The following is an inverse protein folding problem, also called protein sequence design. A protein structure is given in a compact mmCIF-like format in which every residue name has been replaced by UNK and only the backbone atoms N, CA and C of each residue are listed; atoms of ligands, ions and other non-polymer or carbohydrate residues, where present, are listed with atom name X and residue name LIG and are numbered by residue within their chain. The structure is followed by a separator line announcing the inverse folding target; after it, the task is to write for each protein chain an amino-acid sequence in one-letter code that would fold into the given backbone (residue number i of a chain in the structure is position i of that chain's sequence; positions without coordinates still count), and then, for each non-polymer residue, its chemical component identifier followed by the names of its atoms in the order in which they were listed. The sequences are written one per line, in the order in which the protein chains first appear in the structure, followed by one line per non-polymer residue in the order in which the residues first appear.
data_IF_580596415797
#
_entry.id   IF_580596415797
#
_cell.length_a   1.000
_cell.length_b   1.000
_cell.length_c   1.000
_cell.angle_alpha   90.00
_cell.angle_beta   90.00
_cell.angle_gamma   90.00
#
_symmetry.space_group_name_H-M   'P 1'
#
loop_
_entity.id
_entity.type
_entity.pdbx_description
1 polymer ?
#
# COMPACT_ATOMS: atom_id res chain seq x y z
N UNK A 1 4.77 -19.20 10.21
CA UNK A 1 3.46 -18.69 8.81
C UNK A 1 2.52 -17.49 9.45
N UNK A 2 2.26 -17.77 11.16
CA UNK A 2 1.07 -17.41 11.59
C UNK A 2 1.54 -15.09 11.56
N UNK A 3 2.79 -15.26 11.63
CA UNK A 3 3.70 -13.46 11.57
C UNK A 3 3.40 -12.82 10.54
N UNK A 4 2.86 -13.32 8.83
CA UNK A 4 2.64 -12.25 7.89
C UNK A 4 1.32 -12.64 7.15
N UNK A 5 0.58 -12.81 8.19
CA UNK A 5 -1.12 -13.00 7.78
C UNK A 5 -1.42 -11.69 7.72
N UNK A 6 -0.73 -10.73 8.18
CA UNK A 6 -1.06 -9.09 8.47
C UNK A 6 -0.56 -8.32 7.44
N UNK A 7 0.70 -8.71 6.68
CA UNK A 7 1.00 -8.19 5.45
C UNK A 7 0.62 -8.20 4.02
N UNK A 8 0.55 -7.17 3.42
CA UNK A 8 0.34 -7.16 1.82
C UNK A 8 1.37 -5.96 1.22
N UNK A 9 1.27 -6.40 0.04
CA UNK A 9 2.07 -6.11 -1.11
C UNK A 9 1.40 -4.68 -1.83
N UNK A 10 1.99 -4.02 -2.39
CA UNK A 10 1.12 -2.99 -3.38
C UNK A 10 2.09 -2.90 -4.91
N UNK A 11 1.72 -2.69 -5.87
CA UNK A 11 2.34 -2.72 -7.26
C UNK A 11 1.50 -1.68 -7.83
N UNK A 12 2.05 -0.53 -8.21
CA UNK A 12 1.74 0.87 -8.80
C UNK A 12 2.23 0.76 -10.47
N UNK A 13 1.62 0.21 -11.21
CA UNK A 13 1.74 0.23 -12.51
C UNK A 13 1.13 1.62 -13.52
N UNK A 14 2.39 2.05 -14.35
CA UNK A 14 2.00 3.25 -15.25
C UNK A 14 3.51 4.38 -14.95
N UNK A 15 3.40 4.38 -16.56
CA UNK A 15 4.37 5.01 -16.90
C UNK A 15 4.45 6.97 -16.41
N UNK A 16 3.07 7.19 -16.25
CA UNK A 16 2.97 8.89 -15.87
C UNK A 16 3.16 9.15 -14.42
N UNK A 17 3.07 8.07 -13.56
CA UNK A 17 3.63 7.92 -12.18
C UNK A 17 5.15 8.30 -12.28
N UNK A 18 6.40 7.34 -12.56
CA UNK A 18 7.51 7.54 -13.32
C UNK A 18 8.13 8.58 -13.46
N UNK A 19 7.70 8.99 -14.57
CA UNK A 19 7.66 10.06 -15.33
C UNK A 19 7.12 11.70 -14.79
N UNK A 20 6.65 12.05 -13.56
CA UNK A 20 5.97 12.64 -12.88
C UNK A 20 4.66 13.52 -13.42
N UNK A 21 4.38 13.48 -14.80
CA UNK A 21 3.13 13.70 -15.54
C UNK A 21 2.09 13.31 -14.51
N UNK A 22 2.09 12.47 -13.73
CA UNK A 22 0.53 12.36 -12.89
C UNK A 22 1.50 12.18 -11.49
N UNK A 23 0.77 12.83 -10.32
CA UNK A 23 0.90 11.97 -9.18
C UNK A 23 0.35 11.09 -8.37
N UNK A 24 1.04 10.04 -7.77
CA UNK A 24 0.42 9.07 -7.39
C UNK A 24 -0.27 9.40 -6.00
N UNK A 25 -1.47 8.56 -5.84
CA UNK A 25 -2.75 8.80 -4.94
C UNK A 25 -2.55 7.42 -4.40
N UNK A 26 -2.28 6.11 -5.05
CA UNK A 26 -2.43 4.70 -4.66
C UNK A 26 -1.60 4.75 -3.02
N UNK A 27 -0.47 5.06 -3.35
CA UNK A 27 0.32 4.67 -1.78
C UNK A 27 -0.09 4.95 -1.00
N UNK A 28 -0.22 6.22 -0.62
CA UNK A 28 -0.77 6.89 0.81
C UNK A 28 -2.43 6.25 1.30
N UNK A 29 -2.99 5.95 0.36
CA UNK A 29 -4.79 5.73 0.55
C UNK A 29 -4.07 3.75 0.78
N UNK A 30 -3.75 3.17 0.34
CA UNK A 30 -3.53 2.05 0.56
C UNK A 30 -2.85 1.54 1.87
N UNK A 31 -1.42 2.49 2.14
CA UNK A 31 -1.24 2.59 3.38
C UNK A 31 -2.56 2.59 4.55
N UNK A 32 -2.75 3.96 4.18
CA UNK A 32 -4.12 3.85 5.67
C UNK A 32 -5.02 3.16 5.75
N UNK A 33 -5.50 2.32 4.33
CA UNK A 33 -6.52 1.79 4.17
C UNK A 33 -6.42 0.06 5.17
N UNK A 34 -4.54 0.28 5.02
CA UNK A 34 -4.35 -1.03 5.72
C UNK A 34 -4.28 -0.65 7.27
N UNK A 35 -3.37 -0.08 7.32
CA UNK A 35 -3.23 0.83 9.17
C UNK A 35 -4.82 0.46 9.93
N UNK A 36 -6.10 1.54 9.27
CA UNK A 36 -7.02 1.50 9.73
C UNK A 36 -7.87 0.05 10.01
N UNK A 37 -7.47 -0.78 9.46
CA UNK A 37 -7.70 -2.42 9.11
C UNK A 37 -6.87 -2.63 10.57
N UNK A 38 -5.71 -2.34 11.05
CA UNK A 38 -5.15 -3.69 11.69
C UNK A 38 -3.50 -4.17 10.90
N UNK A 39 -3.74 -4.00 9.67
CA UNK A 39 -3.07 -4.35 8.52
C UNK A 39 -1.59 -3.57 8.28
N UNK A 40 -0.96 -4.32 7.48
CA UNK A 40 0.25 -3.63 7.28
C UNK A 40 0.77 -3.67 5.93
N UNK A 41 0.90 -2.47 4.63
CA UNK A 41 1.71 -2.69 3.93
C UNK A 41 3.50 -2.83 4.01
N UNK A 42 3.78 -3.77 3.36
CA UNK A 42 5.26 -4.91 3.58
C UNK A 42 5.63 -4.02 2.74
N UNK A 43 5.39 -4.03 1.59
CA UNK A 43 6.95 -3.50 0.48
C UNK A 43 5.32 -2.62 -0.97
N UNK A 44 5.56 -1.51 -1.48
CA UNK A 44 5.65 -1.24 -2.12
C UNK A 44 6.45 -1.35 -4.16
N UNK A 45 6.05 -1.35 -4.73
CA UNK A 45 6.76 -0.93 -6.23
C UNK A 45 6.42 0.01 -7.12
N UNK A 46 6.73 0.65 -7.84
CA UNK A 46 6.76 1.26 -8.61
C UNK A 46 7.27 0.89 -9.99
N UNK A 47 6.29 0.21 -11.17
CA UNK A 47 6.77 -0.25 -12.58
C UNK A 47 6.30 0.78 -13.58
N UNK A 48 7.28 0.36 -14.91
CA UNK A 48 6.50 1.22 -16.22
C UNK A 48 5.57 0.39 -16.60
N UNK A 49 5.44 0.71 -17.52
CA UNK A 49 4.19 -0.32 -19.01
C UNK A 49 5.30 -1.30 -19.01
N UNK A 50 6.38 -1.85 -19.13
CA UNK A 50 7.12 -2.29 -19.78
C UNK A 50 6.85 -4.04 -19.62
N UNK A 51 6.60 -4.86 -20.44
CA UNK A 51 5.86 -6.47 -20.42
C UNK A 51 6.78 -7.05 -20.03
N UNK A 52 8.34 -7.03 -20.35
CA UNK A 52 9.09 -7.82 -19.49
C UNK A 52 9.41 -7.72 -18.43
N UNK A 53 9.40 -6.48 -17.91
CA UNK A 53 9.53 -5.88 -16.85
C UNK A 53 8.65 -6.45 -15.99
N UNK A 54 7.21 -6.13 -16.52
CA UNK A 54 6.43 -6.66 -15.72
C UNK A 54 5.57 -8.37 -15.40
N UNK A 55 6.18 -8.89 -16.44
CA UNK A 55 6.33 -10.53 -16.23
C UNK A 55 7.24 -11.06 -15.05
N UNK A 56 8.50 -10.61 -15.08
CA UNK A 56 9.66 -10.51 -13.74
C UNK A 56 8.90 -10.41 -12.76
N UNK A 57 8.29 -8.98 -12.63
CA UNK A 57 8.19 -8.95 -10.90
C UNK A 57 6.88 -9.40 -10.46
N UNK A 58 6.23 -9.31 -11.72
CA UNK A 58 4.66 -10.36 -11.21
C UNK A 58 5.31 -11.75 -10.37
N UNK A 59 5.73 -12.08 -11.64
CA UNK A 59 6.29 -13.71 -11.46
C UNK A 59 6.89 -14.21 -9.83
N UNK A 60 7.84 -13.10 -9.42
CA UNK A 60 8.76 -12.79 -8.24
C UNK A 60 7.05 -12.40 -6.84
N UNK A 61 6.07 -11.43 -7.31
CA UNK A 61 5.60 -11.44 -6.39
C UNK A 61 4.62 -12.54 -6.07
N UNK A 62 4.17 -13.55 -7.15
CA UNK A 62 3.37 -14.80 -7.26
C UNK A 62 3.78 -15.33 -6.12
N UNK A 63 5.64 -15.46 -6.35
CA UNK A 63 6.35 -16.72 -5.56
C UNK A 63 6.18 -15.93 -4.32
N UNK A 64 6.96 -14.67 -3.91
CA UNK A 64 6.39 -14.36 -1.97
C UNK A 64 5.12 -14.47 -1.65
N UNK A 65 3.88 -14.84 -2.14
CA UNK A 65 2.72 -15.62 -1.25
C UNK A 65 2.16 -14.94 -0.60
N UNK A 66 2.51 -13.21 -0.97
CA UNK A 66 2.09 -12.17 0.05
C UNK A 66 0.93 -11.72 -1.00
N UNK A 67 -0.73 -11.33 -0.15
CA UNK A 67 -1.61 -10.50 -0.82
C UNK A 67 -0.90 -9.53 -1.19
N UNK A 68 -1.14 -9.04 -2.63
CA UNK A 68 -0.88 -7.90 -3.79
C UNK A 68 -1.82 -7.20 -3.85
N UNK A 69 -2.05 -5.84 -3.90
CA UNK A 69 -2.14 -5.01 -4.71
C UNK A 69 -1.61 -4.82 -6.13
N UNK A 70 -2.21 -4.69 -6.90
CA UNK A 70 -1.91 -4.14 -8.07
C UNK A 70 -2.70 -3.13 -8.82
N UNK A 71 -2.37 -1.73 -9.31
CA UNK A 71 -2.83 -0.78 -9.83
C UNK A 71 -2.38 -0.47 -11.20
N UNK A 72 -3.27 -0.27 -12.02
CA UNK A 72 -2.70 0.54 -13.68
C UNK A 72 -2.93 -1.08 -14.19
N UNK A 73 -3.04 -0.24 -15.54
CA UNK A 73 -2.59 -1.26 -16.94
C UNK A 73 -3.20 -2.09 -17.31
N UNK A 74 -4.57 -2.05 -16.73
CA UNK A 74 -6.04 -3.08 -16.99
C UNK A 74 -6.60 -2.81 -17.87
N UNK A 75 -6.43 -1.94 -18.71
CA UNK A 75 -7.16 -0.82 -19.64
C UNK A 75 -7.47 -1.62 -21.00
N UNK A 76 -7.84 -0.90 -22.15
CA UNK A 76 -7.95 -1.51 -23.37
C UNK A 76 -7.13 -0.73 -24.39
N UNK A 77 -5.74 -0.07 -23.71
CA UNK A 77 -5.27 1.16 -25.09
C UNK A 77 -3.88 -0.04 -25.18
N UNK A 78 -3.45 -0.04 -26.02
CA UNK A 78 -2.05 -0.48 -26.48
C UNK A 78 -0.68 -0.67 -25.02
N UNK A 79 -0.47 0.50 -24.19
CA UNK A 79 0.38 0.43 -23.42
C UNK A 79 -0.38 -0.42 -22.07
N UNK A 80 -1.37 -0.79 -21.97
CA UNK A 80 -2.20 -1.82 -21.06
C UNK A 80 -1.61 -3.44 -21.30
N UNK A 81 -0.39 -3.20 -20.87
CA UNK A 81 -0.18 -4.83 -20.27
C UNK A 81 0.14 -5.99 -19.12
N UNK A 82 -0.68 -5.46 -18.16
CA UNK A 82 -0.82 -5.96 -16.83
C UNK A 82 -1.21 -7.06 -17.11
N UNK A 83 -2.52 -7.53 -17.66
CA UNK A 83 -3.48 -8.53 -17.18
C UNK A 83 -2.69 -9.46 -18.28
N UNK A 84 -2.39 -9.47 -19.40
CA UNK A 84 -0.98 -9.92 -20.65
C UNK A 84 0.21 -10.60 -19.80
N UNK A 85 0.82 -9.59 -18.68
CA UNK A 85 1.68 -9.69 -18.24
C UNK A 85 1.55 -10.76 -16.68
N UNK A 86 0.31 -10.53 -16.47
CA UNK A 86 -0.08 -11.30 -15.16
C UNK A 86 -0.01 -12.94 -15.90
N UNK A 87 -0.43 -13.01 -16.95
CA UNK A 87 -0.75 -14.73 -17.77
C UNK A 87 0.45 -15.22 -17.64
N UNK A 88 1.33 -14.49 -18.30
CA UNK A 88 2.74 -14.64 -18.59
C UNK A 88 3.44 -15.07 -17.36
N UNK A 89 3.54 -14.40 -15.93
CA UNK A 89 3.99 -14.52 -15.21
C UNK A 89 3.51 -15.78 -14.47
N UNK A 90 2.45 -16.50 -14.76
CA UNK A 90 1.53 -17.60 -14.18
C UNK A 90 1.79 -18.71 -15.25
N UNK A 91 1.99 -18.39 -16.55
CA UNK A 91 2.67 -19.34 -17.80
C UNK A 91 0.76 -19.95 -18.34
N UNK A 92 0.49 -19.30 -18.08
CA UNK A 92 -1.67 -19.31 -18.09
C UNK A 92 -2.16 -18.74 -19.50
N UNK A 93 -2.95 -18.98 -20.21
CA UNK A 93 -3.08 -18.49 -21.14
C UNK A 93 -4.20 -17.25 -20.88
N UNK A 94 -4.32 -16.23 -21.71
CA UNK A 94 -5.14 -15.36 -22.09
C UNK A 94 -6.49 -15.78 -22.50
N UNK A 95 -8.05 -15.79 -21.47
CA UNK A 95 -9.30 -15.59 -22.01
C UNK A 95 -10.50 -15.07 -21.75
N UNK A 96 -11.06 -14.90 -22.88
CA UNK A 96 -12.24 -13.94 -22.45
C UNK A 96 -13.36 -14.64 -21.27
N UNK A 97 -13.28 -13.53 -20.07
CA UNK A 97 -13.97 -14.36 -19.02
C UNK A 97 -15.35 -13.54 -19.47
N UNK A 98 -16.44 -14.73 -19.09
CA UNK A 98 -17.76 -14.29 -19.79
C UNK A 98 -18.70 -13.32 -19.17
N UNK A 99 -18.64 -13.49 -17.20
CA UNK A 99 -19.33 -12.48 -16.61
C UNK A 99 -18.72 -10.79 -17.07
N UNK A 100 -17.34 -10.94 -17.37
CA UNK A 100 -17.09 -9.19 -17.53
C UNK A 100 -17.36 -9.13 -19.02
N UNK A 101 -17.54 -10.07 -19.97
CA UNK A 101 -18.18 -9.71 -21.30
C UNK A 101 -19.31 -8.60 -20.66
N UNK A 102 -20.45 -9.41 -20.39
CA UNK A 102 -21.71 -9.31 -20.09
C UNK A 102 -21.85 -7.79 -19.33
N UNK A 103 -20.58 -7.36 -18.59
CA UNK A 103 -20.78 -5.88 -17.74
C UNK A 103 -20.31 -5.49 -18.96
N UNK A 104 -19.11 -5.42 -19.63
CA UNK A 104 -18.86 -4.32 -21.06
C UNK A 104 -20.13 -4.00 -21.77
N UNK A 105 -20.40 -5.59 -22.48
CA UNK A 105 -21.52 -5.30 -23.15
C UNK A 105 -22.71 -4.14 -22.59
N UNK A 106 -23.20 -4.64 -21.08
CA UNK A 106 -24.51 -3.65 -20.85
C UNK A 106 -23.95 -2.08 -20.52
N UNK A 107 -22.88 -1.89 -20.41
CA UNK A 107 -22.05 -0.73 -20.10
C UNK A 107 -22.05 0.25 -21.89
N UNK A 108 -21.95 -1.14 -22.83
CA UNK A 108 -21.82 -0.55 -24.06
C UNK A 108 -23.29 0.00 -24.50
N UNK A 109 -24.38 -0.35 -24.33
CA UNK A 109 -25.86 -0.91 -24.65
C UNK A 109 -26.23 0.85 -24.12
N UNK A 110 -25.77 0.73 -22.89
CA UNK A 110 -26.05 1.70 -21.93
C UNK A 110 -25.68 3.14 -22.54
N UNK A 111 -24.63 3.28 -22.97
CA UNK A 111 -24.46 4.15 -24.13
C UNK A 111 -25.27 4.53 -25.45
N UNK A 112 -26.00 3.75 -25.71
CA UNK A 112 -26.75 3.84 -27.12
C UNK A 112 -25.69 2.93 -28.01
N UNK A 113 -24.78 2.43 -27.86
CA UNK A 113 -23.80 2.07 -29.12
C UNK A 113 -23.79 0.88 -29.50
N UNK A 114 -23.96 -0.02 -30.64
CA UNK A 114 -24.01 -1.27 -30.97
C UNK A 114 -22.74 -1.89 -30.89
N UNK A 115 -23.21 -3.69 -30.55
CA UNK A 115 -22.37 -4.26 -30.39
C UNK A 115 -21.13 -4.77 -31.16
N UNK A 116 -21.50 -4.31 -32.37
CA UNK A 116 -21.06 -4.99 -33.29
C UNK A 116 -19.70 -3.70 -33.85
N UNK A 117 -19.71 -2.82 -33.24
CA UNK A 117 -18.97 -1.61 -33.21
C UNK A 117 -17.38 -1.36 -32.95
N UNK A 118 -16.79 -1.13 -33.41
CA UNK A 118 -15.24 -1.09 -33.29
C UNK A 118 -14.77 -1.36 -32.21
N UNK A 119 -15.30 -0.41 -31.74
CA UNK A 119 -15.06 0.67 -29.82
C UNK A 119 -15.31 -0.33 -28.97
N UNK A 120 -16.98 -1.27 -29.50
CA UNK A 120 -16.97 -2.69 -28.12
C UNK A 120 -16.15 -3.41 -28.26
N UNK A 121 -15.61 -3.76 -29.20
CA UNK A 121 -14.37 -4.87 -29.73
C UNK A 121 -13.21 -4.37 -29.03
N UNK A 122 -12.45 -3.53 -29.14
CA UNK A 122 -11.88 -3.15 -27.82
C UNK A 122 -12.03 -2.95 -26.34
N UNK A 123 -12.98 -2.45 -26.40
CA UNK A 123 -13.69 -2.55 -24.97
C UNK A 123 -14.02 -3.78 -24.34
N UNK A 124 -14.13 -5.07 -25.46
CA UNK A 124 -13.62 -6.30 -24.83
C UNK A 124 -12.91 -6.79 -24.50
N UNK A 125 -11.68 -6.36 -24.86
CA UNK A 125 -10.66 -6.40 -24.46
C UNK A 125 -10.56 -6.83 -22.79
N UNK A 126 -10.77 -5.13 -22.45
CA UNK A 126 -10.95 -5.43 -20.65
C UNK A 126 -11.56 -6.77 -20.12
N UNK A 127 -12.35 -7.69 -20.35
CA UNK A 127 -12.93 -8.65 -20.09
C UNK A 127 -11.52 -9.51 -20.21
N UNK A 128 -10.37 -9.86 -21.04
CA UNK A 128 -9.64 -10.96 -21.14
C UNK A 128 -8.74 -11.00 -19.79
N UNK A 129 -8.72 -11.99 -19.18
CA UNK A 129 -7.92 -12.33 -18.03
C UNK A 129 -6.98 -13.45 -18.30
N UNK A 130 -6.08 -14.00 -17.64
CA UNK A 130 -5.48 -14.76 -17.31
C UNK A 130 -6.40 -16.16 -17.01
N UNK A 131 -6.56 -16.99 -17.64
CA UNK A 131 -7.37 -18.34 -16.73
C UNK A 131 -7.54 -18.49 -16.01
N UNK A 132 -8.66 -19.32 -15.29
CA UNK A 132 -8.88 -19.20 -13.42
C UNK A 132 -9.11 -17.83 -12.97
N UNK A 133 -8.89 -16.61 -12.97
CA UNK A 133 -9.20 -15.44 -12.39
C UNK A 133 -10.81 -15.44 -12.17
N UNK A 134 -10.57 -14.96 -10.79
CA UNK A 134 -11.79 -14.78 -10.48
C UNK A 134 -12.33 -13.07 -10.83
N UNK A 135 -13.19 -12.41 -10.42
CA UNK A 135 -13.63 -11.26 -10.98
C UNK A 135 -13.99 -10.12 -9.40
N UNK A 136 -13.48 -9.00 -9.55
CA UNK A 136 -13.43 -7.85 -8.43
C UNK A 136 -14.15 -6.78 -9.07
N UNK A 137 -15.16 -6.87 -7.95
CA UNK A 137 -16.54 -5.60 -8.71
C UNK A 137 -16.18 -4.32 -8.83
N UNK A 138 -16.21 -3.43 -9.92
CA UNK A 138 -16.19 -2.15 -9.29
C UNK A 138 -17.49 -1.46 -9.37
N UNK A 139 -17.78 -0.45 -8.30
CA UNK A 139 -18.91 0.30 -8.08
C UNK A 139 -18.78 1.15 -9.13
N UNK A 140 -17.85 1.62 -9.29
CA UNK A 140 -18.04 2.86 -10.13
C UNK A 140 -18.50 2.72 -12.02
N UNK A 141 -18.20 1.93 -12.19
CA UNK A 141 -18.46 1.77 -13.90
C UNK A 141 -18.99 0.26 -14.45
N UNK A 142 -18.86 -0.27 -13.21
CA UNK A 142 -19.60 -2.02 -13.76
C UNK A 142 -18.43 -2.69 -14.38
N UNK A 143 -16.89 -2.13 -14.63
CA UNK A 143 -16.06 -2.91 -15.71
C UNK A 143 -14.87 -3.30 -14.75
N UNK A 144 -15.09 -4.58 -14.76
CA UNK A 144 -14.55 -5.35 -12.92
C UNK A 144 -13.25 -5.00 -13.62
N UNK A 145 -12.04 -5.21 -12.56
CA UNK A 145 -10.71 -5.88 -12.01
C UNK A 145 -11.01 -7.23 -11.99
N UNK A 146 -9.71 -8.25 -11.39
CA UNK A 146 -9.62 -9.86 -11.74
C UNK A 146 -8.73 -9.84 -10.66
N UNK A 147 -8.78 -10.81 -9.79
CA UNK A 147 -8.00 -11.49 -8.67
C UNK A 147 -7.32 -12.91 -9.21
N UNK A 148 -5.97 -13.27 -9.07
CA UNK A 148 -5.35 -14.31 -9.16
C UNK A 148 -4.61 -14.45 -8.33
N UNK A 149 -4.78 -15.71 -7.15
CA UNK A 149 -3.18 -16.14 -6.34
C UNK A 149 -2.97 -14.98 -5.58
N UNK A 150 -4.23 -14.89 -5.07
CA UNK A 150 -4.74 -13.15 -3.83
C UNK A 150 -3.74 -12.04 -4.08
N UNK A 151 -3.17 -12.02 -6.00
CA UNK A 151 -3.07 -10.80 -6.60
C UNK A 151 -4.50 -10.32 -7.33
N UNK A 152 -4.63 -8.63 -6.28
CA UNK A 152 -6.15 -7.89 -6.52
C UNK A 152 -5.22 -6.84 -7.74
N UNK A 153 -6.31 -6.95 -9.28
CA UNK A 153 -5.95 -6.29 -10.41
C UNK A 153 -7.07 -5.05 -10.47
N UNK A 154 -6.67 -3.24 -10.51
CA UNK A 154 -7.41 -2.65 -10.29
C UNK A 154 -6.85 -1.76 -11.82
N UNK A 155 -8.05 -1.07 -11.97
CA UNK A 155 -7.65 0.19 -13.16
C UNK A 155 -6.66 1.19 -12.42
N UNK A 156 -5.50 1.81 -12.82
CA UNK A 156 -5.09 2.78 -12.49
C UNK A 156 -5.49 4.50 -12.11
N UNK A 157 -6.90 4.34 -11.73
CA UNK A 157 -7.84 5.41 -11.55
C UNK A 157 -8.25 5.25 -10.00
N UNK A 158 -7.70 6.02 -8.96
CA UNK A 158 -8.14 6.45 -7.82
C UNK A 158 -9.43 5.41 -7.51
N UNK A 159 -10.71 6.42 -8.10
CA UNK A 159 -11.99 6.96 -8.26
C UNK A 159 -12.75 5.41 -8.44
N UNK A 160 -12.06 4.42 -9.12
CA UNK A 160 -12.28 2.72 -9.36
C UNK A 160 -11.30 1.99 -8.29
N UNK A 161 -10.34 2.21 -8.07
CA UNK A 161 -9.20 1.26 -7.22
C UNK A 161 -9.39 1.23 -5.81
N UNK A 162 -9.61 2.22 -5.22
CA UNK A 162 -10.24 2.83 -3.69
C UNK A 162 -11.07 1.81 -3.68
N UNK A 163 -12.17 1.94 -3.73
CA UNK A 163 -13.87 1.23 -3.46
C UNK A 163 -13.33 -0.39 -3.86
N UNK A 164 -12.48 -0.66 -5.07
CA UNK A 164 -12.45 -2.37 -5.32
C UNK A 164 -11.52 -2.61 -4.54
N UNK A 165 -10.20 -1.93 -3.63
CA UNK A 165 -9.24 -2.36 -2.61
C UNK A 165 -10.48 -2.58 -1.42
N UNK A 166 -11.20 -1.77 -0.98
CA UNK A 166 -11.91 -2.40 0.26
C UNK A 166 -12.51 -3.19 0.53
N UNK A 167 -13.49 -3.56 -0.50
CA UNK A 167 -14.43 -4.83 -1.37
C UNK A 167 -13.41 -6.19 -0.72
N UNK A 168 -11.90 -5.57 -1.50
CA UNK A 168 -11.38 -6.99 -1.46
C UNK A 168 -10.78 -7.23 0.16
N UNK A 169 -10.13 -6.13 0.66
CA UNK A 169 -10.45 -6.78 2.24
C UNK A 169 -11.88 -7.17 3.07
N UNK A 170 -12.42 -6.18 2.93
CA UNK A 170 -13.60 -6.44 3.39
C UNK A 170 -14.47 -8.25 3.16
N UNK A 171 -14.31 -8.41 1.97
CA UNK A 171 -14.77 -9.53 1.24
C UNK A 171 -13.80 -11.20 1.93
N UNK A 172 -12.47 -10.74 1.60
CA UNK A 172 -11.35 -11.90 1.64
C UNK A 172 -10.57 -11.77 3.15
N UNK A 173 -10.71 -10.86 3.52
CA UNK A 173 -9.74 -10.74 4.92
C UNK A 173 -9.76 -10.00 6.07
N UNK A 174 -11.76 -9.98 6.33
CA UNK A 174 -12.01 -9.45 7.42
C UNK A 174 -11.97 -9.92 8.80
N UNK A 175 -11.29 -11.26 8.66
CA UNK A 175 -10.98 -12.21 9.89
C UNK A 175 -9.62 -11.72 10.12
N UNK A 176 -8.88 -10.99 9.46
CA UNK A 176 -7.94 -10.72 9.56
C UNK A 176 -7.44 -9.02 10.83
N UNK A 177 -8.29 -8.64 10.54
CA UNK A 177 -8.24 -6.89 10.85
C UNK A 177 -8.75 -6.85 12.59
N UNK A 178 -7.32 -6.25 12.59
CA UNK A 178 -6.89 -5.26 14.11
C UNK A 178 -6.70 -7.06 14.70
N UNK A 179 -6.02 -7.95 14.57
CA UNK A 179 -5.61 -9.18 15.25
C UNK A 179 -4.10 -9.48 16.06
N UNK A 180 -3.90 -7.89 15.65
CA UNK A 180 -2.40 -7.66 16.40
C UNK A 180 -2.41 -6.85 17.18
N UNK A 181 -2.52 -6.63 18.53
CA UNK A 181 -2.49 -5.37 19.49
C UNK A 181 -1.35 -4.06 19.09
N UNK A 182 -1.45 -3.19 18.77
CA UNK A 182 -0.35 -2.25 18.18
C UNK A 182 -0.19 -1.01 19.55
N UNK A 183 0.88 -0.47 19.88
CA UNK A 183 0.96 0.54 21.15
C UNK A 183 2.26 1.58 19.80
N UNK A 184 2.32 2.53 20.63
CA UNK A 184 3.36 3.38 20.12
C UNK A 184 3.21 4.83 21.16
N UNK A 185 4.37 5.50 21.51
CA UNK A 185 4.43 6.27 22.16
C UNK A 185 5.90 7.29 21.49
N UNK A 186 5.70 8.85 21.47
CA UNK A 186 6.72 9.64 20.56
C UNK A 186 6.72 10.80 21.41
N UNK A 187 7.67 11.70 21.62
CA UNK A 187 8.28 12.94 22.26
C UNK A 187 8.77 14.11 20.85
N UNK A 188 8.55 15.00 20.91
CA UNK A 188 9.80 15.90 20.04
C UNK A 188 10.71 16.33 20.88
N UNK A 189 12.30 16.07 20.38
CA UNK A 189 13.59 16.22 21.52
C UNK A 189 14.10 17.04 20.69
N UNK A 190 14.80 17.98 21.23
CA UNK A 190 14.92 19.59 21.05
C UNK A 190 16.24 19.85 21.47
N UNK A 191 17.17 20.67 20.99
CA UNK A 191 18.11 20.90 21.52
C UNK A 191 19.58 19.44 21.91
N UNK A 192 19.51 18.12 20.73
CA UNK A 192 20.22 17.36 21.11
C UNK A 192 20.57 16.54 19.39
N UNK A 193 21.45 16.38 18.95
CA UNK A 193 21.33 15.68 17.99
C UNK A 193 21.43 14.12 18.23
N UNK A 194 20.82 13.67 16.96
CA UNK A 194 20.69 12.34 16.82
C UNK A 194 21.56 11.31 17.38
N UNK A 195 22.81 11.52 17.33
CA UNK A 195 23.92 10.64 18.04
C UNK A 195 24.17 10.88 19.57
N UNK A 196 23.16 11.52 20.15
CA UNK A 196 23.43 11.30 21.57
C UNK A 196 22.14 10.29 21.81
N UNK A 197 20.94 10.80 21.24
CA UNK A 197 19.46 9.80 21.07
C UNK A 197 20.28 8.17 20.73
N UNK A 198 20.93 8.08 19.63
CA UNK A 198 20.96 6.53 19.37
C UNK A 198 21.57 5.44 20.42
N UNK A 199 22.10 6.07 21.51
CA UNK A 199 22.44 5.02 22.65
C UNK A 199 21.07 4.44 23.44
N UNK A 200 20.60 5.62 23.43
CA UNK A 200 19.40 5.00 24.40
C UNK A 200 18.35 4.38 23.61
N UNK A 201 18.20 4.40 22.19
CA UNK A 201 17.74 3.87 21.32
C UNK A 201 18.00 2.01 21.44
N UNK A 202 19.39 1.88 21.30
CA UNK A 202 20.20 0.69 21.46
C UNK A 202 20.11 0.56 22.62
N UNK A 203 19.73 0.97 23.67
CA UNK A 203 19.56 -0.24 25.06
C UNK A 203 17.94 -0.28 25.18
N UNK A 204 17.43 0.38 24.87
CA UNK A 204 15.72 0.09 24.71
C UNK A 204 15.72 -1.40 23.88
N UNK A 205 15.97 -0.94 22.33
CA UNK A 205 15.87 -2.51 21.84
C UNK A 205 16.45 -3.62 22.76
N UNK A 206 17.71 -3.66 23.08
CA UNK A 206 18.26 -4.46 23.95
C UNK A 206 17.48 -5.09 25.17
N UNK A 207 17.43 -4.00 25.87
CA UNK A 207 16.16 -4.37 26.99
C UNK A 207 15.45 -4.87 26.83
N UNK A 208 14.12 -4.44 26.04
CA UNK A 208 12.89 -4.70 25.67
C UNK A 208 12.67 -5.23 24.25
N UNK A 209 12.55 -6.72 24.59
CA UNK A 209 12.09 -7.77 23.60
C UNK A 209 11.32 -7.29 22.62
N UNK A 210 10.86 -7.05 21.30
CA UNK A 210 9.74 -6.47 20.47
C UNK A 210 9.73 -4.71 20.50
N UNK A 211 10.03 -4.29 21.58
CA UNK A 211 10.12 -3.07 21.19
C UNK A 211 10.97 -2.09 20.14
N UNK A 212 10.40 -1.41 18.94
CA UNK A 212 11.06 -0.62 17.92
C UNK A 212 11.22 1.12 18.16
N UNK A 213 12.13 1.36 18.66
CA UNK A 213 12.70 2.80 18.68
C UNK A 213 12.76 3.18 16.62
N UNK A 214 12.33 4.79 17.07
CA UNK A 214 12.62 5.29 16.20
C UNK A 214 13.05 6.68 16.32
N UNK A 215 13.42 7.62 14.99
CA UNK A 215 14.05 8.93 15.40
C UNK A 215 13.74 9.66 14.01
N UNK A 216 13.01 11.07 14.36
CA UNK A 216 13.14 11.63 12.58
C UNK A 216 13.33 12.94 12.75
N UNK A 217 14.56 13.12 12.56
CA UNK A 217 15.04 14.48 12.52
C UNK A 217 14.26 15.43 11.37
N UNK A 218 13.86 16.86 11.96
CA UNK A 218 13.42 17.81 11.28
C UNK A 218 14.35 19.09 10.98
N UNK A 219 14.71 19.28 10.04
CA UNK A 219 15.37 21.21 9.84
C UNK A 219 14.74 22.04 10.34
N UNK A 220 14.81 22.47 10.94
CA UNK A 220 14.45 24.59 10.93
C UNK A 220 13.99 24.66 9.83
N UNK A 221 12.72 25.63 9.22
CA UNK A 221 11.86 25.88 8.53
C UNK A 221 11.58 27.13 8.92
N UNK A 222 10.88 27.94 8.06
CA UNK A 222 9.71 29.12 7.81
C UNK A 222 9.41 27.87 7.00
N UNK A 223 7.41 28.68 8.05
CA UNK A 223 6.64 28.14 6.41
C UNK A 223 6.07 29.75 5.38
N UNK A 224 5.12 29.50 4.66
CA UNK A 224 4.61 30.67 4.22
C UNK A 224 4.16 31.85 5.10
N UNK A 225 3.89 31.29 6.15
CA UNK A 225 3.29 32.21 6.99
C UNK A 225 3.94 33.69 8.08
N UNK A 226 5.38 32.79 7.75
CA UNK A 226 6.34 33.42 8.19
C UNK A 226 6.73 32.83 10.05
N UNK A 227 5.96 31.76 9.90
CA UNK A 227 6.28 30.75 11.36
C UNK A 227 7.58 29.77 11.32
N UNK A 228 8.34 30.65 12.01
CA UNK A 228 9.40 29.26 11.93
C UNK A 228 9.56 28.37 13.53
N UNK A 229 9.72 26.86 12.92
CA UNK A 229 10.19 26.03 13.50
C UNK A 229 11.34 25.39 13.94
N UNK A 230 11.69 24.96 15.05
CA UNK A 230 12.89 25.22 14.91
C UNK A 230 13.53 23.35 14.40
N UNK A 231 14.90 23.58 14.64
CA UNK A 231 15.24 22.33 14.35
C UNK A 231 14.44 20.81 15.35
N UNK A 232 14.24 20.16 15.50
CA UNK A 232 13.67 19.00 16.34
C UNK A 232 14.05 17.51 15.95
N UNK A 233 13.34 16.29 16.72
CA UNK A 233 13.73 15.03 16.38
C UNK A 233 12.95 14.74 16.86
N UNK A 234 11.71 14.30 16.23
CA UNK A 234 10.63 13.10 16.54
C UNK A 234 11.01 11.61 17.24
N UNK A 235 11.35 11.88 18.71
CA UNK A 235 11.95 10.50 18.47
C UNK A 235 10.45 9.74 19.31
N UNK A 236 10.30 8.24 18.97
CA UNK A 236 9.69 7.34 19.34
C UNK A 236 9.85 5.86 19.55
N UNK A 237 8.66 5.44 20.32
CA UNK A 237 8.93 3.54 19.53
C UNK A 237 8.10 3.13 19.69
N UNK A 238 7.98 2.42 19.13
CA UNK A 238 6.43 1.01 18.96
C UNK A 238 6.48 -0.51 19.22
N UNK A 239 5.85 -0.84 19.55
CA UNK A 239 5.54 -2.42 20.10
C UNK A 239 4.01 -2.91 19.54
N UNK A 240 4.56 -4.57 19.05
CA UNK A 240 3.00 -5.23 18.21
C UNK A 240 3.21 -6.20 19.00
N UNK A 241 2.02 -6.68 19.47
CA UNK A 241 1.01 -7.92 20.12
C UNK A 241 2.08 -7.94 21.54
N UNK A 242 2.46 -9.25 22.10
CA UNK A 242 2.85 -9.33 23.62
C UNK A 242 3.67 -8.18 23.68
N UNK A 243 4.51 -7.68 23.03
CA UNK A 243 5.49 -6.45 23.32
C UNK A 243 4.69 -5.48 23.68
N UNK A 244 3.44 -5.25 23.10
CA UNK A 244 2.77 -4.13 23.69
C UNK A 244 2.64 -3.73 25.38
N UNK A 245 2.65 -5.28 26.17
CA UNK A 245 2.68 -5.22 27.40
C UNK A 245 3.91 -4.23 28.33
N UNK A 246 5.25 -4.21 27.42
CA UNK A 246 6.40 -3.67 28.01
C UNK A 246 6.29 -2.13 27.56
N UNK A 247 5.79 -1.48 26.81
CA UNK A 247 5.12 -0.10 26.33
C UNK A 247 5.21 0.65 27.12
N UNK A 248 4.95 0.49 28.43
CA UNK A 248 4.87 1.53 29.41
C UNK A 248 6.39 2.09 29.93
N UNK A 249 6.82 1.06 30.17
CA UNK A 249 7.94 0.56 31.11
C UNK A 249 9.04 1.30 29.99
N UNK A 250 9.28 0.75 28.98
CA UNK A 250 10.11 0.78 28.05
C UNK A 250 10.14 2.55 27.49
N UNK A 251 9.13 3.43 27.72
CA UNK A 251 8.84 4.30 27.50
C UNK A 251 9.51 5.62 28.89
N UNK A 252 8.98 5.08 29.57
CA UNK A 252 9.63 5.64 31.05
C UNK A 252 11.34 5.66 31.22
N UNK A 253 11.74 4.58 30.90
CA UNK A 253 13.45 4.49 30.44
C UNK A 253 13.86 5.04 29.68
N UNK A 254 12.82 5.38 28.37
CA UNK A 254 12.86 6.45 27.46
C UNK A 254 13.48 7.79 27.25
N UNK A 255 12.14 7.77 28.46
CA UNK A 255 12.18 9.50 28.76
C UNK A 255 13.47 10.21 29.78
N UNK A 256 14.08 9.03 30.89
CA UNK A 256 14.63 9.15 31.76
C UNK A 256 15.98 9.78 30.85
N UNK A 257 16.68 8.68 30.01
CA UNK A 257 17.64 8.40 29.39
C UNK A 257 17.66 9.44 28.39
N UNK A 258 16.48 10.47 28.13
CA UNK A 258 16.42 11.89 27.27
C UNK A 258 16.77 13.14 28.18
N UNK A 259 16.58 12.93 29.07
CA UNK A 259 16.45 13.66 30.45
C UNK A 259 17.86 13.72 31.22
N UNK A 260 18.37 12.80 31.14
CA UNK A 260 20.08 12.15 31.25
C UNK A 260 20.81 13.30 30.53
N UNK A 261 20.84 13.15 29.22
CA UNK A 261 21.66 13.94 28.09
C UNK A 261 21.08 15.19 27.90
N UNK A 262 20.09 15.89 28.85
CA UNK A 262 19.79 17.30 28.61
C UNK A 262 18.69 17.70 27.70
N UNK A 263 17.81 16.83 27.08
CA UNK A 263 17.05 17.13 26.29
C UNK A 263 15.90 18.06 26.32
N UNK A 264 15.59 19.28 25.87
CA UNK A 264 13.76 19.69 26.22
C UNK A 264 13.38 19.05 25.16
N UNK A 265 11.94 18.48 25.71
CA UNK A 265 10.67 17.69 25.60
C UNK A 265 9.93 18.38 25.20
N UNK A 266 9.21 18.16 23.96
CA UNK A 266 7.71 18.89 24.42
C UNK A 266 6.89 17.26 23.71
N UNK A 267 5.23 17.86 23.87
CA UNK A 267 3.97 16.96 23.01
C UNK A 267 4.07 17.41 21.45
N UNK A 268 4.43 18.52 21.74
CA UNK A 268 3.91 18.85 20.17
C UNK A 268 4.97 19.81 20.42
N UNK A 269 4.96 20.61 18.41
CA UNK A 269 6.02 21.27 17.56
C UNK A 269 5.85 22.47 18.20
N UNK A 270 4.50 23.00 18.56
CA UNK A 270 4.07 24.92 18.88
C UNK A 270 4.51 25.05 20.43
#
# INVERSE_FOLDING_TARGET
MKDRQHLFNLIIIGDEILHGSRQDKHFAFFKSLLESRGLKLNQVQYLPDEPDLLVKQLRRSFSDGLPTFVTGGIGSTPDDHTRQAAAAALDLPVVRHPEAAKFIEAVTLKRGEPLDAPEHAQRLKMADFPAGAELVPNPFNNIAGFSIREHYFFPGFPVMAHPMAEWVLDTYYADRFNQTERGSRSVYVFDQPESRITPIMEHLERTYAGIRSYSLPTVGRTDSDGRYTPPHIEFGIKAEGEACRLLDAAWADALQGLQAIGATLKETVE
#
